data_IF_583551653644
#
_entry.id   IF_583551653644
#
_cell.length_a   1.000
_cell.length_b   1.000
_cell.length_c   1.000
_cell.angle_alpha   90.00
_cell.angle_beta   90.00
_cell.angle_gamma   90.00
#
_symmetry.space_group_name_H-M   'P 1'
#
loop_
_entity.id
_entity.type
_entity.pdbx_description
1 polymer ?
#
# COMPACT_ATOMS: atom_id res chain seq x y z
N UNK A 1 -21.79 3.70 3.31
CA UNK A 1 -21.67 5.54 3.02
C UNK A 1 -22.28 6.50 2.18
N UNK A 2 -22.32 7.87 2.21
CA UNK A 2 -22.94 8.42 1.16
C UNK A 2 -22.49 8.46 0.01
N UNK A 3 -23.49 8.46 -1.46
CA UNK A 3 -22.66 8.31 -2.81
C UNK A 3 -21.92 9.60 -3.27
N UNK A 4 -22.18 10.53 -2.86
CA UNK A 4 -21.18 11.61 -3.01
C UNK A 4 -19.78 11.60 -2.43
N UNK A 5 -19.64 10.54 -1.05
CA UNK A 5 -18.08 10.08 -1.42
C UNK A 5 -17.46 8.94 -2.01
N UNK A 6 -18.21 8.43 -2.74
CA UNK A 6 -17.81 7.67 -3.67
C UNK A 6 -17.35 8.63 -4.89
N UNK A 7 -17.88 9.32 -5.13
CA UNK A 7 -17.64 10.65 -6.14
C UNK A 7 -16.52 11.54 -6.12
N UNK A 8 -16.92 12.15 -5.25
CA UNK A 8 -15.74 13.25 -4.64
C UNK A 8 -14.10 12.89 -3.75
N UNK A 9 -14.41 11.74 -3.73
CA UNK A 9 -12.78 11.54 -2.64
C UNK A 9 -12.38 10.79 -3.75
N UNK A 10 -12.25 9.66 -4.61
CA UNK A 10 -11.30 9.86 -5.64
C UNK A 10 -10.36 10.90 -6.46
N UNK A 11 -11.30 11.77 -6.83
CA UNK A 11 -10.84 13.24 -7.61
C UNK A 11 -10.07 13.78 -6.34
N UNK A 12 -10.00 14.31 -5.27
CA UNK A 12 -9.81 14.53 -4.44
C UNK A 12 -8.31 14.30 -4.41
N UNK A 13 -8.44 13.03 -3.61
CA UNK A 13 -7.52 12.15 -3.78
C UNK A 13 -6.12 12.26 -5.03
N UNK A 14 -6.89 11.77 -6.13
CA UNK A 14 -5.92 12.33 -7.29
C UNK A 14 -5.48 13.65 -7.36
N UNK A 15 -6.11 14.79 -7.37
CA UNK A 15 -6.20 16.06 -7.23
C UNK A 15 -4.71 16.54 -6.11
N UNK A 16 -5.21 15.90 -4.80
CA UNK A 16 -3.89 15.69 -3.83
C UNK A 16 -2.76 14.78 -3.87
N UNK A 17 -2.77 13.78 -5.16
CA UNK A 17 -1.53 13.20 -5.45
C UNK A 17 -0.91 13.70 -6.46
N UNK A 18 -1.08 14.66 -7.40
CA UNK A 18 -0.46 15.16 -8.41
C UNK A 18 0.23 16.62 -7.34
N UNK A 19 -0.46 17.35 -7.06
CA UNK A 19 0.18 18.48 -5.56
C UNK A 19 1.06 18.33 -5.24
N UNK A 20 1.28 16.80 -4.29
CA UNK A 20 2.19 16.14 -3.68
C UNK A 20 3.40 15.60 -4.52
N UNK A 21 3.42 15.02 -5.83
CA UNK A 21 4.26 15.11 -6.95
C UNK A 21 5.02 16.43 -7.02
N UNK A 22 4.21 17.30 -7.76
CA UNK A 22 4.65 18.38 -8.14
C UNK A 22 5.37 19.22 -6.94
N UNK A 23 5.00 19.13 -5.76
CA UNK A 23 5.70 19.96 -5.34
C UNK A 23 7.12 18.83 -4.61
N UNK A 24 6.71 17.78 -4.43
CA UNK A 24 8.20 16.93 -4.58
C UNK A 24 9.38 17.23 -5.58
N UNK A 25 8.83 17.57 -6.64
CA UNK A 25 9.69 17.88 -8.02
C UNK A 25 9.81 19.36 -8.06
N UNK A 26 9.55 20.07 -7.72
CA UNK A 26 9.61 21.76 -7.21
C UNK A 26 10.46 21.58 -6.23
N UNK A 27 10.41 21.06 -5.13
CA UNK A 27 11.65 21.21 -3.89
C UNK A 27 12.46 20.51 -3.97
N UNK A 28 13.16 20.46 -5.99
CA UNK A 28 14.65 19.53 -5.99
C UNK A 28 15.07 18.68 -4.81
N UNK A 29 14.18 17.73 -4.23
CA UNK A 29 14.86 17.18 -2.76
C UNK A 29 15.79 15.92 -3.47
N UNK A 30 16.79 15.88 -3.12
CA UNK A 30 17.66 14.82 -3.47
C UNK A 30 16.76 13.45 -3.74
N UNK A 31 17.12 12.52 -4.32
CA UNK A 31 16.07 11.40 -3.95
C UNK A 31 16.59 10.66 -2.67
N UNK A 32 15.32 9.78 -1.89
CA UNK A 32 16.02 9.36 -1.13
C UNK A 32 16.24 8.18 -1.11
N UNK A 33 17.33 7.88 -1.39
CA UNK A 33 17.99 6.10 -1.42
C UNK A 33 17.06 5.39 -0.55
N UNK A 34 16.24 4.49 -1.23
CA UNK A 34 15.30 3.51 -0.29
C UNK A 34 16.58 2.33 0.62
N UNK A 35 16.68 2.76 1.82
CA UNK A 35 17.15 1.92 2.56
C UNK A 35 16.47 0.65 3.01
N UNK A 36 15.86 0.04 1.84
CA UNK A 36 15.76 -1.96 1.96
C UNK A 36 16.28 -2.42 2.88
N UNK A 37 17.44 -2.29 3.58
CA UNK A 37 18.67 -3.42 3.48
C UNK A 37 18.16 -3.41 5.39
N UNK A 38 17.16 -2.88 5.63
CA UNK A 38 16.44 -3.58 6.97
C UNK A 38 15.29 -4.92 6.76
N UNK A 39 15.20 -5.59 8.07
CA UNK A 39 14.21 -7.41 7.42
C UNK A 39 13.02 -6.60 6.96
N UNK A 40 12.38 -5.51 8.04
CA UNK A 40 11.22 -4.66 8.31
C UNK A 40 11.03 -4.10 6.83
N UNK A 41 12.00 -3.55 6.24
CA UNK A 41 12.20 -3.03 4.72
C UNK A 41 12.10 -3.66 3.65
N UNK A 42 13.07 -4.95 3.54
CA UNK A 42 12.49 -5.63 3.07
C UNK A 42 11.01 -6.12 2.70
N UNK A 43 10.10 -6.81 3.67
CA UNK A 43 8.90 -7.12 3.95
C UNK A 43 8.26 -6.25 3.64
N UNK A 44 8.09 -4.83 3.58
CA UNK A 44 7.32 -3.75 3.07
C UNK A 44 7.67 -3.89 1.99
N UNK A 45 9.02 -3.91 0.92
CA UNK A 45 9.51 -3.65 -0.18
C UNK A 45 8.84 -5.02 -1.27
N UNK A 46 8.75 -6.39 -0.39
CA UNK A 46 8.32 -7.63 -0.83
C UNK A 46 6.82 -7.74 -1.17
N UNK A 47 6.01 -7.55 0.11
CA UNK A 47 4.61 -7.49 0.32
C UNK A 47 4.14 -6.51 -0.44
N UNK A 48 4.57 -5.26 -0.14
CA UNK A 48 3.87 -4.28 -1.38
C UNK A 48 4.10 -4.36 -2.30
N UNK A 49 5.28 -4.90 -3.59
CA UNK A 49 5.32 -4.96 -4.73
C UNK A 49 4.15 -6.70 -5.27
N UNK A 50 3.88 -7.25 -3.98
CA UNK A 50 3.38 -8.71 -4.67
C UNK A 50 1.63 -7.86 -4.39
N UNK A 51 1.22 -7.51 -3.32
CA UNK A 51 0.18 -6.82 -3.24
C UNK A 51 -0.58 -5.89 -4.59
N UNK A 52 0.37 -4.27 -4.97
CA UNK A 52 0.34 -4.37 -5.65
C UNK A 52 -0.10 -4.59 -7.34
N UNK A 53 0.98 -5.21 -7.71
CA UNK A 53 1.04 -6.11 -9.03
C UNK A 53 -0.58 -6.82 -8.81
N UNK A 54 -1.05 -7.50 -7.80
CA UNK A 54 -2.18 -8.17 -7.98
C UNK A 54 -3.59 -6.98 -7.90
N UNK A 55 -3.62 -5.89 -7.72
CA UNK A 55 -4.83 -5.20 -8.01
C UNK A 55 -4.46 -4.42 -8.99
N UNK A 56 -3.07 -4.31 -9.15
CA UNK A 56 -3.22 -3.48 -10.87
C UNK A 56 -3.41 -4.74 -11.99
N UNK A 57 -3.03 -5.80 -11.88
CA UNK A 57 -3.59 -6.88 -12.94
C UNK A 57 -5.09 -6.88 -13.11
N UNK A 58 -5.99 -6.66 -11.33
CA UNK A 58 -7.02 -6.98 -11.78
C UNK A 58 -7.84 -5.68 -11.99
N UNK A 59 -7.33 -4.60 -12.10
CA UNK A 59 -7.75 -3.16 -12.60
C UNK A 59 -7.16 -3.53 -14.14
N UNK A 60 -6.39 -3.19 -14.53
CA UNK A 60 -6.08 -3.13 -16.31
C UNK A 60 -6.01 -4.36 -16.98
N UNK A 61 -6.14 -5.75 -16.11
CA UNK A 61 -6.66 -6.53 -17.09
C UNK A 61 -7.62 -7.91 -16.49
N UNK A 62 -8.49 -7.13 -15.98
CA UNK A 62 -10.11 -7.54 -15.39
C UNK A 62 -10.16 -9.27 -15.98
N UNK A 63 -10.08 -9.07 -17.62
CA UNK A 63 -10.95 -10.63 -18.42
C UNK A 63 -9.34 -11.86 -18.28
N UNK A 64 -7.99 -11.24 -17.81
CA UNK A 64 -7.02 -12.23 -17.59
C UNK A 64 -7.11 -12.46 -16.21
N UNK A 65 -7.42 -11.48 -15.00
CA UNK A 65 -7.41 -12.09 -14.12
C UNK A 65 -8.87 -13.26 -13.73
N UNK A 66 -9.75 -12.83 -14.56
CA UNK A 66 -11.22 -14.24 -14.63
C UNK A 66 -10.67 -14.70 -15.42
N UNK A 67 -10.12 -15.30 -16.43
CA UNK A 67 -9.39 -16.46 -16.99
C UNK A 67 -8.81 -17.29 -16.23
N UNK A 68 -7.73 -16.17 -15.42
CA UNK A 68 -6.94 -17.05 -14.48
C UNK A 68 -7.59 -18.20 -13.28
N UNK A 69 -8.51 -16.87 -12.77
CA UNK A 69 -9.13 -17.78 -11.56
C UNK A 69 -10.42 -18.27 -11.48
N UNK A 70 -10.77 -18.86 -13.25
CA UNK A 70 -11.33 -19.57 -13.21
C UNK A 70 -11.01 -21.29 -13.41
N UNK A 71 -9.99 -21.26 -12.87
CA UNK A 71 -9.24 -22.79 -12.43
C UNK A 71 -9.10 -22.12 -11.01
N UNK A 72 -9.33 -23.49 -10.28
CA UNK A 72 -9.38 -23.49 -8.67
C UNK A 72 -8.22 -23.48 -8.08
N UNK A 73 -7.31 -24.53 -8.53
CA UNK A 73 -5.47 -24.26 -7.99
C UNK A 73 -5.33 -23.06 -8.64
N UNK A 74 -5.15 -22.43 -9.57
CA UNK A 74 -4.97 -20.99 -9.62
C UNK A 74 -4.98 -19.89 -8.94
N UNK A 75 -6.84 -19.50 -9.06
CA UNK A 75 -7.50 -19.07 -8.08
C UNK A 75 -6.62 -19.23 -6.38
N UNK A 76 -6.34 -20.66 -6.04
CA UNK A 76 -6.27 -20.24 -4.46
C UNK A 76 -3.95 -20.08 -4.37
N UNK A 77 -3.47 -20.09 -5.20
CA UNK A 77 -2.47 -19.84 -5.57
C UNK A 77 -2.47 -18.48 -5.72
N UNK A 78 -3.18 -18.16 -6.25
CA UNK A 78 -3.09 -16.58 -6.19
C UNK A 78 -3.59 -15.65 -4.79
N UNK A 79 -4.75 -16.00 -4.20
CA UNK A 79 -5.22 -15.76 -3.19
C UNK A 79 -4.24 -16.22 -1.90
N UNK A 80 -3.68 -16.91 -1.91
CA UNK A 80 -2.02 -17.11 -1.00
C UNK A 80 -0.94 -16.60 -1.06
N UNK A 81 -0.57 -16.71 -2.38
CA UNK A 81 0.17 -15.79 -2.85
C UNK A 81 -0.07 -13.95 -2.22
N UNK A 82 -1.18 -13.48 -2.60
CA UNK A 82 -1.63 -12.06 -2.37
C UNK A 82 -1.84 -12.40 -0.66
N UNK A 83 -2.25 -13.32 0.04
CA UNK A 83 -1.80 -13.15 1.68
C UNK A 83 -0.95 -13.43 2.11
N UNK A 84 0.58 -13.81 1.72
CA UNK A 84 1.70 -13.73 2.45
C UNK A 84 1.95 -12.24 1.83
N UNK A 85 2.28 -12.02 0.75
CA UNK A 85 2.15 -10.53 0.31
C UNK A 85 1.65 -9.43 1.58
N UNK A 86 0.11 -10.03 1.60
CA UNK A 86 -0.70 -9.02 2.85
C UNK A 86 0.47 -8.97 3.56
N UNK A 87 0.80 -10.03 4.59
CA UNK A 87 1.22 -10.12 5.55
C UNK A 87 2.76 -9.91 5.87
N UNK A 88 3.22 -9.95 5.41
CA UNK A 88 4.72 -9.43 4.59
C UNK A 88 4.60 -8.25 4.64
N UNK A 89 4.01 -7.82 4.16
CA UNK A 89 3.37 -5.62 4.03
C UNK A 89 3.40 -5.48 5.47
N UNK A 90 2.17 -5.97 5.91
CA UNK A 90 1.69 -5.54 7.53
C UNK A 90 2.74 -5.76 8.55
N UNK A 91 3.94 -6.85 8.18
CA UNK A 91 5.00 -6.57 9.38
C UNK A 91 6.04 -6.21 9.09
N UNK A 92 6.70 -5.84 8.04
CA UNK A 92 7.24 -4.79 7.86
C UNK A 92 6.45 -3.62 8.40
N UNK A 93 5.52 -3.08 7.95
CA UNK A 93 4.82 -1.86 7.88
C UNK A 93 4.82 -1.87 9.45
N UNK A 94 4.29 -2.46 10.33
CA UNK A 94 4.41 -2.67 12.38
C UNK A 94 6.01 -2.40 12.85
N UNK A 95 6.79 -3.11 11.84
CA UNK A 95 8.35 -2.79 12.29
C UNK A 95 8.79 -1.44 11.91
N UNK A 96 8.79 -0.88 10.52
CA UNK A 96 8.72 -0.17 10.23
C UNK A 96 8.25 1.68 11.33
N UNK A 97 6.92 1.21 11.69
CA UNK A 97 6.23 2.53 12.30
C UNK A 97 6.62 2.45 13.94
N UNK A 98 6.92 1.44 14.78
CA UNK A 98 7.83 0.98 15.60
C UNK A 98 8.88 1.99 15.73
N UNK A 99 9.61 1.28 14.50
CA UNK A 99 11.15 2.07 14.88
C UNK A 99 10.95 3.80 14.65
N UNK A 100 10.09 4.27 14.02
CA UNK A 100 10.17 5.62 13.35
C UNK A 100 9.67 6.57 14.55
N UNK A 101 8.40 5.42 15.18
CA UNK A 101 8.46 6.42 16.80
C UNK A 101 9.47 6.52 17.53
N UNK A 102 10.25 5.50 18.18
CA UNK A 102 11.43 5.51 18.77
C UNK A 102 12.37 6.42 18.70
N UNK A 103 12.50 7.25 16.77
CA UNK A 103 13.59 7.74 16.30
C UNK A 103 12.79 9.28 16.51
N UNK A 104 12.09 9.60 17.06
CA UNK A 104 10.91 10.90 17.27
C UNK A 104 10.51 11.26 16.22
N UNK A 105 10.46 10.14 14.88
CA UNK A 105 9.62 10.63 13.57
C UNK A 105 8.31 10.52 13.51
N UNK A 106 7.44 11.04 13.81
CA UNK A 106 6.18 10.96 14.46
C UNK A 106 5.89 11.07 13.01
N UNK A 107 5.67 12.05 12.33
CA UNK A 107 4.86 12.20 11.02
C UNK A 107 4.87 11.21 10.12
N UNK A 108 5.91 10.45 10.20
CA UNK A 108 6.70 9.20 9.27
C UNK A 108 5.91 8.06 10.02
N UNK A 109 5.96 7.57 11.22
CA UNK A 109 5.45 6.93 12.11
C UNK A 109 4.05 7.15 12.22
N UNK A 110 3.42 8.05 12.00
CA UNK A 110 1.70 8.24 11.76
C UNK A 110 1.31 7.66 10.39
N UNK A 111 2.28 8.16 8.92
CA UNK A 111 1.97 7.08 7.85
C UNK A 111 2.14 6.11 7.52
N UNK A 112 3.19 5.73 8.46
CA UNK A 112 3.59 4.20 8.34
C UNK A 112 1.93 3.16 9.19
N UNK A 113 1.99 3.75 10.31
CA UNK A 113 0.50 3.17 11.34
C UNK A 113 -0.64 3.31 10.18
N UNK A 114 -0.83 3.85 9.41
CA UNK A 114 -2.19 4.52 8.48
C UNK A 114 -2.06 3.34 7.50
N UNK A 115 -1.21 3.48 7.23
CA UNK A 115 -0.57 2.25 5.95
C UNK A 115 -0.74 0.59 6.38
N UNK A 116 -0.31 0.37 7.97
CA UNK A 116 -0.77 -0.41 8.49
C UNK A 116 -1.95 -0.76 8.35
N UNK A 117 -2.90 0.04 8.82
CA UNK A 117 -3.98 -0.45 8.79
C UNK A 117 -4.80 -0.53 7.56
N UNK A 118 -4.67 0.23 6.90
CA UNK A 118 -5.06 -0.07 5.67
C UNK A 118 -4.70 -1.46 5.27
N UNK A 119 -3.48 -2.09 5.19
CA UNK A 119 -2.95 -3.03 4.71
C UNK A 119 -3.96 -4.23 5.95
N UNK A 120 -4.40 -3.79 7.20
CA UNK A 120 -5.38 -4.65 7.91
C UNK A 120 -6.62 -4.93 8.04
N UNK A 121 -6.98 -3.45 6.92
CA UNK A 121 -8.57 -3.80 6.64
C UNK A 121 -8.53 -4.95 5.14
N UNK A 122 -7.29 -4.97 4.05
CA UNK A 122 -6.86 -5.66 3.56
C UNK A 122 -7.10 -7.03 3.53
N UNK A 123 -6.53 -7.47 4.61
CA UNK A 123 -5.79 -8.74 5.36
C UNK A 123 -7.52 -9.32 5.89
N UNK A 124 -8.25 -8.43 6.49
CA UNK A 124 -9.71 -8.74 6.76
C UNK A 124 -10.56 -9.46 5.61
N UNK A 125 -10.49 -8.86 4.69
CA UNK A 125 -10.86 -8.78 3.49
C UNK A 125 -10.62 -9.97 2.78
N UNK A 126 -9.50 -10.15 2.89
CA UNK A 126 -8.97 -11.83 1.92
C UNK A 126 -9.14 -12.46 3.00
N UNK A 127 -9.38 -12.53 3.99
CA UNK A 127 -10.01 -13.76 5.12
C UNK A 127 -11.50 -13.78 5.47
N UNK A 128 -12.00 -12.92 5.51
CA UNK A 128 -13.27 -12.90 6.11
C UNK A 128 -14.43 -12.99 4.68
N UNK A 129 -14.25 -12.33 3.85
CA UNK A 129 -15.06 -12.41 2.21
C UNK A 129 -14.42 -13.22 1.37
N UNK A 130 -13.20 -13.68 1.62
CA UNK A 130 -12.51 -14.99 0.74
C UNK A 130 -12.37 -14.32 -1.21
N UNK A 131 -11.64 -15.32 -1.60
CA UNK A 131 -11.68 -15.47 -2.77
C UNK A 131 -11.57 -13.82 -3.65
N UNK A 132 -10.44 -12.84 -2.71
CA UNK A 132 -10.78 -10.94 -3.00
C UNK A 132 -10.64 -11.27 -4.35
N UNK A 133 -9.71 -11.91 -5.37
CA UNK A 133 -9.20 -11.72 -6.94
C UNK A 133 -9.86 -12.15 -7.74
N UNK A 134 -11.24 -12.77 -7.09
CA UNK A 134 -12.63 -13.27 -8.09
C UNK A 134 -13.79 -12.28 -8.09
N UNK A 135 -14.06 -11.83 -7.02
CA UNK A 135 -15.23 -10.78 -7.05
C UNK A 135 -14.62 -9.35 -7.13
N UNK A 136 -13.29 -9.05 -6.89
CA UNK A 136 -12.50 -7.55 -7.19
C UNK A 136 -13.05 -6.98 -8.15
N UNK A 137 -12.62 -7.72 -9.70
CA UNK A 137 -13.32 -7.84 -10.73
C UNK A 137 -14.98 -7.41 -11.48
N UNK A 138 -15.65 -7.87 -10.53
CA UNK A 138 -16.81 -7.76 -10.79
C UNK A 138 -17.71 -6.19 -9.73
N UNK A 139 -16.76 -6.13 -8.54
CA UNK A 139 -17.43 -5.17 -7.55
C UNK A 139 -16.90 -3.69 -7.58
N UNK A 140 -15.42 -4.04 -7.54
CA UNK A 140 -14.50 -2.57 -7.09
C UNK A 140 -13.99 -2.17 -8.35
N UNK A 141 -13.80 -2.93 -9.61
CA UNK A 141 -13.07 -2.57 -10.80
C UNK A 141 -13.87 -1.58 -11.96
N UNK A 142 -15.24 -2.34 -11.85
CA UNK A 142 -15.98 -2.06 -12.41
C UNK A 142 -16.24 -0.23 -11.81
N UNK A 143 -16.65 -0.01 -10.80
CA UNK A 143 -16.68 1.53 -10.02
C UNK A 143 -14.94 2.42 -10.13
N UNK A 144 -13.80 1.76 -9.70
CA UNK A 144 -12.68 2.13 -10.32
C UNK A 144 -12.28 2.58 -11.89
N UNK A 145 -13.27 1.97 -12.52
CA UNK A 145 -13.00 2.30 -14.15
C UNK A 145 -13.99 3.02 -14.47
N UNK A 146 -15.29 3.48 -14.11
CA UNK A 146 -15.94 4.75 -14.11
C UNK A 146 -15.31 5.95 -13.51
N UNK A 147 -14.79 6.19 -12.43
CA UNK A 147 -13.91 6.92 -11.92
C UNK A 147 -13.19 7.35 -12.80
N UNK A 148 -12.38 6.56 -13.30
CA UNK A 148 -10.69 7.09 -14.20
C UNK A 148 -11.65 7.33 -15.92
N UNK A 149 -13.51 6.93 -15.97
CA UNK A 149 -13.55 7.49 -17.62
C UNK A 149 -14.25 8.84 -17.17
N UNK A 150 -14.04 9.82 -15.79
CA UNK A 150 -14.36 11.03 -15.41
C UNK A 150 -16.25 10.67 -15.18
N UNK A 151 -16.70 9.74 -15.06
CA UNK A 151 -18.13 8.93 -14.99
C UNK A 151 -18.44 8.35 -13.54
N UNK A 152 -18.09 9.00 -12.37
CA UNK A 152 -18.23 8.10 -11.59
C UNK A 152 -19.52 7.36 -11.05
N UNK A 153 -19.43 6.35 -10.79
CA UNK A 153 -20.77 5.45 -11.10
C UNK A 153 -20.81 4.79 -9.62
N UNK A 154 -21.58 6.03 -8.03
CA UNK A 154 -21.28 5.72 -6.86
C UNK A 154 -22.12 4.29 -6.48
N UNK A 155 -23.40 4.11 -7.52
CA UNK A 155 -24.14 2.64 -7.43
C UNK A 155 -23.65 1.35 -7.18
N UNK A 156 -22.25 1.33 -7.93
CA UNK A 156 -21.46 0.16 -8.25
C UNK A 156 -20.51 -0.28 -7.04
N UNK A 157 -20.16 0.55 -5.96
CA UNK A 157 -19.60 0.60 -4.34
C UNK A 157 -20.45 0.62 -3.74
N UNK A 158 -21.31 1.73 -3.75
CA UNK A 158 -22.71 1.72 -2.73
C UNK A 158 -23.43 0.04 -1.93
N UNK A 159 -23.08 -0.61 -2.82
CA UNK A 159 -23.97 -1.95 -2.32
C UNK A 159 -23.12 -2.68 -1.99
N UNK A 160 -21.68 -3.01 -1.70
CA UNK A 160 -20.43 -3.45 -1.31
C UNK A 160 -20.25 -3.38 0.35
N UNK A 161 -20.07 -4.84 0.84
CA UNK A 161 -20.01 -4.38 1.93
C UNK A 161 -18.81 -3.07 2.80
N UNK A 162 -19.51 -2.52 4.19
CA UNK A 162 -18.92 -1.19 4.68
C UNK A 162 -17.59 -1.26 4.70
N UNK A 163 -16.68 -2.99 4.83
CA UNK A 163 -15.31 -2.51 5.07
C UNK A 163 -14.91 -2.65 3.95
N UNK A 164 -15.44 -3.28 1.91
CA UNK A 164 -15.06 -3.00 0.76
C UNK A 164 -15.21 -1.37 0.57
N UNK A 165 -16.17 -0.98 1.03
CA UNK A 165 -16.28 0.71 0.78
C UNK A 165 -14.80 1.64 1.42
N UNK A 166 -14.88 1.05 3.08
CA UNK A 166 -14.15 1.69 3.62
C UNK A 166 -12.12 1.65 2.88
N UNK A 167 -11.89 -0.07 3.02
CA UNK A 167 -10.60 -0.31 2.21
C UNK A 167 -10.50 0.26 0.82
N UNK A 168 -11.23 0.98 0.09
CA UNK A 168 -11.77 1.35 -1.13
C UNK A 168 -10.95 2.92 -1.55
N UNK A 169 -11.53 3.51 -0.18
CA UNK A 169 -11.80 4.91 -0.36
C UNK A 169 -10.82 5.60 0.50
N UNK A 170 -10.09 4.71 1.58
CA UNK A 170 -9.62 4.95 2.49
C UNK A 170 -7.83 4.20 2.02
N UNK A 171 -7.86 3.50 1.27
CA UNK A 171 -6.52 3.55 0.41
C UNK A 171 -6.37 4.29 -0.78
N UNK A 172 -7.12 5.50 -1.49
CA UNK A 172 -6.97 6.38 -2.11
C UNK A 172 -6.71 7.42 -1.50
N UNK A 173 -7.03 8.19 -0.43
CA UNK A 173 -6.28 8.82 1.01
C UNK A 173 -4.99 8.74 1.20
N UNK A 174 -4.60 7.43 2.01
CA UNK A 174 -3.64 7.19 2.58
C UNK A 174 -2.59 7.41 1.60
N UNK A 175 -2.50 6.43 0.32
CA UNK A 175 -1.90 6.91 -0.88
C UNK A 175 -1.04 7.95 -1.73
N UNK A 176 -2.16 9.28 -1.09
CA UNK A 176 -2.21 10.56 -1.55
C UNK A 176 -1.50 11.51 -0.61
N UNK A 177 -1.75 10.56 0.52
CA UNK A 177 -1.15 11.33 1.94
C UNK A 177 0.49 11.25 1.62
N UNK A 178 0.66 10.25 1.46
CA UNK A 178 2.19 9.24 1.58
C UNK A 178 2.95 10.07 0.32
N UNK A 179 2.79 10.92 -0.40
CA UNK A 179 3.09 12.28 -1.45
C UNK A 179 3.09 13.45 -0.74
N UNK A 180 2.72 13.78 0.52
CA UNK A 180 3.33 15.13 1.11
C UNK A 180 4.44 14.68 2.50
N UNK A 181 4.48 13.33 3.14
CA UNK A 181 5.42 13.07 4.10
C UNK A 181 6.58 12.33 4.05
N UNK A 182 7.56 13.22 4.20
CA UNK A 182 9.17 12.24 3.84
C UNK A 182 9.70 11.48 4.61
N UNK A 183 10.22 9.95 4.51
CA UNK A 183 10.86 9.92 5.44
C UNK A 183 12.38 10.22 5.19
N UNK A 184 12.72 11.00 5.98
CA UNK A 184 13.94 11.47 6.45
C UNK A 184 14.90 10.54 5.73
N UNK A 185 15.91 10.19 5.06
CA UNK A 185 17.41 9.57 5.27
C UNK A 185 18.07 9.37 6.30
N UNK A 186 18.42 8.46 6.92
CA UNK A 186 19.17 8.60 8.58
C UNK A 186 20.43 9.30 7.89
N UNK A 187 20.72 10.85 8.57
CA UNK A 187 22.28 10.77 9.01
C UNK A 187 22.71 9.61 9.40
N UNK A 188 23.69 8.37 9.09
CA UNK A 188 24.00 7.73 10.03
C UNK A 188 25.39 8.31 10.98
N UNK A 189 24.57 8.41 11.45
CA UNK A 189 25.37 9.02 12.67
C UNK A 189 26.33 7.92 13.09
N UNK A 190 28.23 7.12 12.73
CA UNK A 190 28.74 6.33 13.09
C UNK A 190 28.75 5.34 12.85
N UNK A 191 29.21 4.59 11.94
CA UNK A 191 29.50 3.17 12.02
C UNK A 191 29.99 2.90 13.75
N UNK A 192 28.98 2.37 14.31
CA UNK A 192 29.91 1.37 15.39
C UNK A 192 30.65 -0.10 14.90
N UNK A 193 31.66 0.60 14.19
CA UNK A 193 32.52 -0.32 13.68
C UNK A 193 33.58 -0.43 14.61
N UNK A 194 33.87 -0.22 15.67
CA UNK A 194 35.28 -0.45 16.28
C UNK A 194 35.60 -1.78 16.28
N UNK A 195 36.24 -2.43 15.00
CA UNK A 195 36.87 -3.48 14.79
C UNK A 195 37.95 -3.69 16.08
N UNK A 196 37.92 -4.06 17.01
CA UNK A 196 39.35 -4.73 17.69
C UNK A 196 40.17 -4.29 17.03
N UNK A 197 40.90 -2.85 16.59
CA UNK A 197 42.37 -3.35 16.19
C UNK A 197 43.25 -4.48 16.61
N UNK A 198 43.94 -5.12 15.77
CA UNK A 198 44.54 -6.38 16.28
C UNK A 198 45.59 -5.84 17.53
N UNK A 199 45.57 -6.22 18.59
CA UNK A 199 46.59 -6.24 19.73
C UNK A 199 46.93 -7.79 20.17
N UNK A 200 47.66 -8.13 19.19
CA UNK A 200 49.03 -9.31 19.06
C UNK A 200 50.01 -8.64 18.12
N UNK A 201 50.76 -7.73 18.69
CA UNK A 201 51.91 -7.62 18.53
C UNK A 201 52.69 -7.24 19.33
N UNK A 202 53.28 -8.41 20.27
CA UNK A 202 53.99 -8.34 21.21
C UNK A 202 54.61 -9.72 21.63
#
# INVERSE_FOLDING_TARGET
MSEALFSAIPYVAAGAAVAGVARRLMARAPASVPTPWTSSGRAVLAGGVIVALNHLLGLLAPRVMQAFNASPGRLFTLEAVSLIGALLLAWGLVGLTLRRAREGQWRTAALLGLLFLQSCSGLYLAVALRWGSAWYVHVVVPYLRSVLAFQPDASLLAQAPFIVQLHTLSGMVVLALALFIRARPEHLAAPLLVTPREETAR
#
